data_IF_395165859778
#
_entry.id   IF_395165859778
#
_cell.length_a   1.000
_cell.length_b   1.000
_cell.length_c   1.000
_cell.angle_alpha   90.00
_cell.angle_beta   90.00
_cell.angle_gamma   90.00
#
_symmetry.space_group_name_H-M   'P 1'
#
loop_
_entity.id
_entity.type
_entity.pdbx_description
1 polymer ?
#
# COMPACT_ATOMS: atom_id res chain seq x y z
N UNK A 1 18.36 -3.92 1.85
CA UNK A 1 17.92 -3.03 2.46
C UNK A 1 19.11 -2.62 2.81
N UNK A 2 18.89 -0.97 2.61
CA UNK A 2 20.39 0.03 3.04
C UNK A 2 21.33 0.24 1.82
N UNK A 3 20.67 -0.28 0.34
CA UNK A 3 21.71 -0.06 -0.52
C UNK A 3 21.03 1.03 -1.65
N UNK A 4 21.56 1.77 -2.05
CA UNK A 4 21.48 3.10 -3.14
C UNK A 4 20.42 2.06 -4.73
N UNK A 5 20.00 2.76 -5.20
CA UNK A 5 19.41 2.19 -6.12
C UNK A 5 20.40 1.30 -7.53
N UNK A 6 21.39 2.02 -7.43
CA UNK A 6 21.92 1.61 -8.52
C UNK A 6 23.16 0.75 -7.74
N UNK A 7 23.42 0.40 -6.55
CA UNK A 7 24.28 -0.87 -6.13
C UNK A 7 23.38 -2.18 -6.12
N UNK A 8 22.09 -1.63 -5.82
CA UNK A 8 21.19 -2.59 -6.06
C UNK A 8 20.87 -3.16 -7.49
N UNK A 9 20.61 -2.62 -8.36
CA UNK A 9 20.75 -2.34 -9.76
C UNK A 9 21.89 -3.72 -10.22
N UNK A 10 23.19 -2.93 -9.58
CA UNK A 10 24.25 -3.66 -10.27
C UNK A 10 24.59 -5.44 -9.32
N UNK A 11 23.82 -5.40 -7.97
CA UNK A 11 23.59 -7.26 -7.39
C UNK A 11 22.93 -8.05 -8.19
N UNK A 12 21.59 -6.94 -8.64
CA UNK A 12 20.62 -8.26 -9.85
C UNK A 12 21.23 -8.48 -11.18
N UNK A 13 22.26 -7.73 -11.43
CA UNK A 13 23.00 -8.14 -12.80
C UNK A 13 23.96 -9.14 -12.54
N UNK A 14 24.71 -9.17 -11.10
CA UNK A 14 25.81 -10.23 -10.77
C UNK A 14 24.78 -10.93 -10.54
N UNK A 15 23.89 -11.13 -10.12
CA UNK A 15 23.21 -12.69 -9.21
C UNK A 15 22.53 -13.24 -10.48
N UNK A 16 22.32 -12.26 -11.76
CA UNK A 16 21.51 -12.65 -12.99
C UNK A 16 22.44 -13.67 -13.87
N UNK A 17 23.60 -13.50 -13.98
CA UNK A 17 25.08 -14.19 -13.80
C UNK A 17 25.16 -14.90 -13.33
N UNK A 18 25.42 -15.27 -12.52
CA UNK A 18 25.53 -16.14 -11.08
C UNK A 18 25.08 -17.71 -11.51
N UNK A 19 26.25 -18.95 -12.16
CA UNK A 19 25.72 -19.92 -12.07
C UNK A 19 25.64 -20.96 -11.36
N UNK A 20 25.38 -20.77 -10.00
CA UNK A 20 25.37 -21.48 -8.77
C UNK A 20 24.17 -20.92 -8.31
N UNK A 21 23.83 -21.74 -7.21
CA UNK A 21 22.59 -21.77 -6.52
C UNK A 21 22.97 -20.31 -5.18
N UNK A 22 21.73 -19.50 -5.51
CA UNK A 22 21.55 -18.72 -4.39
C UNK A 22 20.71 -18.73 -3.45
N UNK A 23 20.29 -18.35 -2.59
CA UNK A 23 19.24 -18.53 -1.16
C UNK A 23 19.31 -17.04 -1.13
N UNK A 24 18.51 -16.34 -1.67
CA UNK A 24 18.06 -14.43 -1.00
C UNK A 24 16.85 -14.68 0.10
N UNK A 25 17.12 -13.68 1.09
CA UNK A 25 16.05 -13.12 1.99
C UNK A 25 15.93 -12.16 1.56
N UNK A 26 15.03 -11.26 1.02
CA UNK A 26 14.79 -9.44 1.12
C UNK A 26 13.37 -9.50 0.87
N UNK A 27 13.00 -8.26 1.05
CA UNK A 27 11.19 -7.75 1.29
C UNK A 27 11.06 -6.90 0.24
N UNK A 28 12.28 -6.59 -0.67
CA UNK A 28 12.30 -5.93 -1.72
C UNK A 28 11.86 -7.08 -2.66
N UNK A 29 10.23 -6.39 -3.29
CA UNK A 29 9.45 -7.20 -4.55
C UNK A 29 10.52 -7.04 -5.56
N UNK A 30 10.60 -6.08 -6.12
CA UNK A 30 11.37 -5.77 -7.34
C UNK A 30 12.72 -6.56 -7.57
N UNK A 31 13.58 -6.58 -6.94
CA UNK A 31 14.53 -7.97 -6.59
C UNK A 31 14.57 -9.16 -6.80
N UNK A 32 13.51 -9.64 -5.56
CA UNK A 32 12.98 -10.85 -5.86
C UNK A 32 12.51 -11.48 -7.04
N UNK A 33 11.41 -10.43 -8.00
CA UNK A 33 11.26 -10.63 -9.08
C UNK A 33 11.84 -10.56 -10.05
N UNK A 34 12.90 -9.75 -10.09
CA UNK A 34 14.17 -9.91 -11.29
C UNK A 34 14.94 -11.21 -11.09
N UNK A 35 15.19 -11.82 -9.92
CA UNK A 35 16.42 -12.36 -9.51
C UNK A 35 16.06 -13.56 -9.40
N UNK A 36 15.00 -14.17 -8.64
CA UNK A 36 14.66 -15.65 -7.70
C UNK A 36 13.66 -15.99 -9.11
N UNK A 37 13.98 -17.43 -9.16
CA UNK A 37 13.64 -18.24 -10.26
C UNK A 37 12.40 -19.52 -9.67
N UNK A 38 12.53 -19.51 -7.89
CA UNK A 38 11.63 -20.33 -7.18
C UNK A 38 11.41 -19.28 -5.97
N UNK A 39 10.23 -19.62 -5.18
CA UNK A 39 9.67 -19.14 -4.31
C UNK A 39 9.55 -20.09 -3.12
N UNK A 40 10.45 -20.08 -2.07
CA UNK A 40 10.46 -20.59 -0.61
C UNK A 40 8.92 -19.94 0.00
N UNK A 41 7.98 -21.19 0.12
CA UNK A 41 6.99 -20.18 1.33
C UNK A 41 6.98 -21.27 2.55
N UNK A 42 7.63 -20.56 3.67
CA UNK A 42 7.76 -21.11 5.10
C UNK A 42 6.33 -20.86 5.80
N UNK A 43 5.59 -21.39 5.98
CA UNK A 43 4.04 -21.56 6.75
C UNK A 43 4.03 -22.45 7.15
N UNK A 44 3.49 -22.51 8.68
CA UNK A 44 2.69 -23.57 9.54
C UNK A 44 4.03 -24.60 9.96
N UNK A 45 5.62 -23.94 10.07
CA UNK A 45 6.74 -25.14 10.17
C UNK A 45 6.70 -26.19 9.11
N UNK A 46 5.85 -25.75 7.92
CA UNK A 46 6.38 -26.88 6.89
C UNK A 46 7.15 -25.45 5.72
N UNK A 47 7.66 -26.20 4.60
CA UNK A 47 8.50 -25.49 3.51
C UNK A 47 8.03 -25.73 2.07
N UNK A 48 7.15 -25.08 1.80
CA UNK A 48 6.78 -25.29 -0.10
C UNK A 48 7.24 -24.42 -0.73
N UNK A 49 7.57 -24.99 -2.15
CA UNK A 49 8.65 -24.40 -2.64
C UNK A 49 7.76 -24.72 -4.35
N UNK A 50 7.72 -23.02 -4.82
CA UNK A 50 7.25 -22.69 -5.63
C UNK A 50 7.92 -22.79 -7.34
N UNK A 51 7.87 -22.44 -8.41
CA UNK A 51 7.94 -22.29 -9.58
C UNK A 51 7.91 -21.15 -9.99
N UNK A 52 8.57 -20.30 -10.23
CA UNK A 52 8.42 -18.66 -10.48
C UNK A 52 8.87 -17.53 -9.65
N UNK A 53 8.80 -16.29 -9.82
CA UNK A 53 9.28 -15.22 -9.08
C UNK A 53 8.40 -14.74 -8.27
N UNK A 54 8.30 -13.87 -7.33
CA UNK A 54 7.88 -13.71 -6.06
C UNK A 54 6.02 -12.83 -6.73
N UNK A 55 5.99 -12.54 -7.46
CA UNK A 55 4.75 -12.10 -8.42
C UNK A 55 3.69 -13.05 -8.85
N UNK A 56 4.38 -13.72 -9.68
CA UNK A 56 3.87 -15.10 -10.07
C UNK A 56 3.24 -16.20 -9.17
N UNK A 57 4.09 -16.37 -8.07
CA UNK A 57 3.74 -17.00 -6.50
C UNK A 57 2.54 -16.44 -6.06
N UNK A 58 3.11 -15.38 -5.62
CA UNK A 58 1.80 -14.42 -5.30
C UNK A 58 0.78 -14.49 -5.43
N UNK A 59 0.49 -14.48 -6.83
CA UNK A 59 -1.04 -14.14 -7.81
C UNK A 59 -1.53 -15.57 -7.94
N UNK A 60 -0.66 -16.62 -7.74
CA UNK A 60 -1.20 -17.91 -8.12
C UNK A 60 -1.60 -18.20 -6.90
N UNK A 61 -0.90 -17.78 -5.64
CA UNK A 61 -1.39 -18.49 -4.15
C UNK A 61 -2.73 -17.93 -3.89
N UNK A 62 -3.03 -16.06 -4.64
CA UNK A 62 -4.42 -15.46 -4.59
C UNK A 62 -5.67 -16.84 -4.93
N UNK A 63 -5.16 -16.90 -6.61
CA UNK A 63 -6.23 -17.11 -7.44
C UNK A 63 -7.18 -19.06 -6.98
N UNK A 64 -5.35 -19.60 -6.59
CA UNK A 64 -5.59 -20.73 -5.73
C UNK A 64 -7.15 -20.56 -3.92
N UNK A 65 -6.71 -19.39 -3.90
CA UNK A 65 -7.40 -19.67 -2.64
C UNK A 65 -8.64 -18.92 -3.08
N UNK A 66 -8.87 -18.14 -3.85
CA UNK A 66 -10.13 -17.60 -4.52
C UNK A 66 -11.04 -18.86 -5.15
N UNK A 67 -10.47 -19.63 -5.67
CA UNK A 67 -10.99 -20.90 -6.22
C UNK A 67 -11.67 -21.60 -5.35
N UNK A 68 -10.71 -21.81 -4.32
CA UNK A 68 -11.40 -22.54 -3.09
C UNK A 68 -12.46 -22.18 -2.46
N UNK A 69 -12.25 -20.98 -1.72
CA UNK A 69 -13.25 -20.18 -1.31
C UNK A 69 -14.78 -20.04 -2.09
N UNK A 70 -15.17 -20.19 -3.86
CA UNK A 70 -15.90 -20.29 -3.98
C UNK A 70 -16.20 -21.47 -4.29
N UNK A 71 -15.08 -22.76 -4.59
CA UNK A 71 -15.79 -24.38 -4.19
C UNK A 71 -16.58 -24.12 -3.56
N UNK A 72 -15.91 -24.11 -1.94
CA UNK A 72 -16.38 -24.17 -0.91
C UNK A 72 -17.23 -23.46 -0.76
N UNK A 73 -17.97 -22.42 -1.04
CA UNK A 73 -19.27 -21.52 -0.81
C UNK A 73 -19.97 -22.07 -2.09
N UNK A 74 -19.57 -22.84 -3.10
CA UNK A 74 -20.64 -23.39 -3.99
C UNK A 74 -20.97 -24.70 -3.05
N UNK A 75 -20.48 -25.86 -2.73
CA UNK A 75 -20.52 -26.76 -1.99
C UNK A 75 -21.59 -27.00 -0.65
N UNK A 76 -21.35 -25.67 0.15
CA UNK A 76 -21.92 -25.15 0.84
C UNK A 76 -23.70 -25.04 0.80
N UNK A 77 -23.95 -24.10 -0.47
CA UNK A 77 -25.10 -23.76 -0.86
C UNK A 77 -25.69 -24.96 -1.53
N UNK A 78 -25.01 -25.91 -2.01
CA UNK A 78 -25.65 -27.42 -2.93
C UNK A 78 -26.10 -28.04 -1.27
N UNK A 79 -25.36 -27.69 -0.23
CA UNK A 79 -25.17 -28.85 0.86
C UNK A 79 -27.00 -28.29 1.83
N UNK A 80 -26.80 -26.49 1.81
CA UNK A 80 -28.13 -26.55 2.13
C UNK A 80 -29.53 -26.56 1.24
N UNK A 81 -29.70 -26.47 0.43
CA UNK A 81 -30.25 -27.01 -0.79
C UNK A 81 -31.15 -28.22 -0.52
N UNK A 82 -30.12 -29.16 -0.91
CA UNK A 82 -29.94 -30.77 -0.30
C UNK A 82 -30.78 -30.41 1.42
N UNK A 83 -30.01 -30.13 2.30
CA UNK A 83 -30.67 -30.13 3.35
C UNK A 83 -32.63 -29.88 3.78
N UNK A 84 -32.75 -28.33 2.93
CA UNK A 84 -33.90 -28.17 2.74
C UNK A 84 -34.93 -28.78 2.00
N UNK A 85 -34.29 -29.54 1.13
CA UNK A 85 -35.00 -30.39 0.17
C UNK A 85 -35.66 -31.44 1.49
N UNK A 86 -34.60 -32.19 2.01
CA UNK A 86 -34.64 -33.29 2.87
C UNK A 86 -36.20 -32.67 3.91
N UNK A 87 -35.61 -31.78 3.95
CA UNK A 87 -36.43 -31.31 5.58
C UNK A 87 -37.80 -30.97 5.07
N UNK A 88 -38.64 -30.27 3.76
CA UNK A 88 -39.59 -30.63 3.52
C UNK A 88 -40.48 -31.32 3.21
N UNK A 89 -39.65 -32.47 2.34
CA UNK A 89 -40.02 -33.73 2.10
C UNK A 89 -39.54 -35.05 2.42
N UNK A 90 -38.91 -35.28 3.99
CA UNK A 90 -39.03 -36.53 4.50
C UNK A 90 -39.98 -37.32 4.93
N UNK A 91 -41.21 -36.08 5.29
CA UNK A 91 -42.71 -36.82 5.63
C UNK A 91 -43.55 -37.21 4.00
N UNK A 92 -43.10 -37.01 3.16
CA UNK A 92 -43.62 -37.05 1.78
C UNK A 92 -43.55 -38.84 1.22
N UNK A 93 -44.71 -39.62 1.58
CA UNK A 93 -43.92 -40.95 0.89
C UNK A 93 -44.19 -41.08 -0.46
N UNK A 94 -44.41 -39.91 -1.70
CA UNK A 94 -43.87 -40.18 -3.11
C UNK A 94 -42.78 -39.65 -3.03
N UNK A 95 -42.02 -38.47 -2.71
CA UNK A 95 -40.60 -38.07 -2.47
C UNK A 95 -39.50 -38.46 -1.70
N UNK A 96 -40.19 -39.92 -1.27
CA UNK A 96 -39.23 -40.28 0.07
C UNK A 96 -38.27 -40.96 -0.33
N UNK A 97 -37.82 -41.93 -1.83
CA UNK A 97 -37.02 -42.01 -2.47
C UNK A 97 -35.96 -40.70 -2.77
N UNK A 98 -36.37 -40.23 -3.36
CA UNK A 98 -35.45 -38.84 -3.70
C UNK A 98 -34.85 -38.32 -2.73
N UNK A 99 -35.67 -37.81 -1.47
CA UNK A 99 -35.23 -37.62 -0.02
C UNK A 99 -33.53 -38.79 0.36
N UNK A 100 -34.10 -39.87 0.25
CA UNK A 100 -33.15 -41.01 0.17
C UNK A 100 -31.82 -40.56 -0.35
N UNK A 101 -31.98 -40.80 -1.58
CA UNK A 101 -30.98 -40.67 -2.56
C UNK A 101 -30.12 -39.11 -2.19
N UNK A 102 -30.38 -37.58 -2.01
CA UNK A 102 -29.94 -37.23 -1.66
C UNK A 102 -29.39 -36.68 0.05
N UNK A 103 -29.66 -37.82 0.65
CA UNK A 103 -29.01 -37.76 2.59
C UNK A 103 -27.86 -38.49 2.12
N UNK A 104 -27.71 -39.41 1.07
CA UNK A 104 -26.13 -40.03 0.50
C UNK A 104 -25.61 -39.19 -0.03
N UNK A 105 -26.15 -38.14 -1.20
CA UNK A 105 -24.98 -37.46 -1.38
C UNK A 105 -24.14 -36.13 -0.49
N UNK A 106 -25.39 -35.89 0.53
CA UNK A 106 -24.78 -34.85 1.21
C UNK A 106 -24.17 -35.58 2.65
N UNK A 107 -24.13 -36.62 2.85
CA UNK A 107 -22.94 -37.28 3.54
C UNK A 107 -21.65 -37.55 2.76
N UNK A 108 -21.50 -37.55 1.26
CA UNK A 108 -20.29 -37.43 0.45
C UNK A 108 -19.90 -35.94 0.52
N UNK A 109 -20.81 -34.86 0.37
CA UNK A 109 -19.82 -33.61 0.27
C UNK A 109 -19.43 -33.26 1.62
N UNK A 110 -18.03 -33.20 1.12
CA UNK A 110 -16.76 -32.86 2.38
C UNK A 110 -16.85 -31.23 2.08
N UNK A 111 -16.64 -30.51 2.48
CA UNK A 111 -16.23 -29.33 2.53
C UNK A 111 -14.29 -29.83 2.26
N UNK A 112 -13.68 -28.80 1.79
CA UNK A 112 -12.34 -28.91 2.03
C UNK A 112 -11.73 -27.43 3.31
N UNK A 113 -10.83 -28.65 4.30
CA UNK A 113 -10.50 -27.31 5.33
C UNK A 113 -9.50 -26.76 4.12
N UNK A 114 -9.56 -24.98 4.51
CA UNK A 114 -8.88 -24.03 4.22
C UNK A 114 -8.34 -24.24 5.29
N UNK A 115 -6.89 -24.29 5.85
CA UNK A 115 -6.36 -24.07 6.76
C UNK A 115 -5.79 -22.51 5.82
N UNK A 116 -6.19 -21.54 7.00
CA UNK A 116 -5.88 -20.37 7.12
C UNK A 116 -4.19 -19.91 7.07
N UNK A 117 -3.70 -19.37 5.99
CA UNK A 117 -2.21 -19.02 6.25
C UNK A 117 -2.06 -18.33 7.23
N UNK A 118 -0.91 -18.45 8.00
CA UNK A 118 -0.38 -17.47 9.00
C UNK A 118 -0.31 -15.98 8.38
N UNK A 119 0.03 -15.65 6.80
CA UNK A 119 -0.07 -14.65 6.21
C UNK A 119 -1.20 -13.90 6.51
N UNK A 120 -1.71 -12.70 6.73
CA UNK A 120 -2.67 -11.97 7.15
C UNK A 120 -2.02 -10.43 6.05
N UNK A 121 -2.94 -10.14 5.52
CA UNK A 121 -3.14 -8.76 4.65
C UNK A 121 -4.10 -7.78 5.21
N UNK A 122 -3.45 -6.73 5.52
CA UNK A 122 -4.38 -5.36 5.94
C UNK A 122 -5.25 -5.53 4.86
N UNK A 123 -6.92 -5.24 5.11
CA UNK A 123 -7.87 -4.72 4.44
C UNK A 123 -7.54 -2.87 4.08
N UNK A 124 -6.91 -2.61 3.39
CA UNK A 124 -6.60 -1.21 2.93
C UNK A 124 -8.02 -0.59 2.04
N UNK A 125 -8.73 0.47 2.30
CA UNK A 125 -9.50 0.08 1.40
C UNK A 125 -10.05 1.94 1.66
N UNK A 126 -9.33 2.93 0.59
CA UNK A 126 -10.27 4.43 0.44
C UNK A 126 -10.94 4.55 -0.43
N UNK A 127 -12.03 5.18 0.90
CA UNK A 127 -12.93 5.66 -0.49
C UNK A 127 -13.07 7.47 0.13
N UNK A 128 -13.81 8.24 -0.84
CA UNK A 128 -13.22 9.71 -0.67
C UNK A 128 -14.95 9.93 -0.47
N UNK A 129 -14.78 10.71 0.45
CA UNK A 129 -16.12 11.52 1.55
C UNK A 129 -17.30 12.45 0.13
N UNK A 130 -16.10 12.99 -1.28
CA UNK A 130 -16.90 13.78 -1.56
C UNK A 130 -15.96 13.55 -3.00
N UNK A 131 -16.35 13.61 -4.75
CA UNK A 131 -15.67 13.46 -5.52
C UNK A 131 -14.72 14.81 -5.93
N UNK A 132 -13.29 14.80 -6.51
CA UNK A 132 -13.03 16.12 -6.79
C UNK A 132 -13.13 16.78 -8.09
N UNK A 133 -13.03 18.33 -7.69
CA UNK A 133 -13.18 19.25 -9.59
C UNK A 133 -11.63 18.65 -10.30
N UNK A 134 -11.58 19.53 -11.00
CA UNK A 134 -10.66 19.60 -11.84
C UNK A 134 -9.18 20.24 -11.56
N UNK A 135 -9.38 20.65 -10.59
CA UNK A 135 -8.21 21.60 -10.15
C UNK A 135 -8.33 21.04 -8.96
N UNK A 136 -7.25 19.77 -8.73
CA UNK A 136 -6.56 19.64 -7.45
C UNK A 136 -5.34 20.60 -6.85
N UNK A 137 -4.23 21.04 -7.08
CA UNK A 137 -3.22 21.68 -6.70
C UNK A 137 -2.62 22.35 -7.58
N UNK A 138 -2.64 23.50 -7.50
CA UNK A 138 -1.70 24.16 -8.08
C UNK A 138 -0.33 24.86 -7.16
N UNK A 139 0.59 24.39 -7.86
CA UNK A 139 2.14 25.03 -6.77
C UNK A 139 3.13 25.75 -8.02
N UNK A 140 3.17 27.18 -7.12
CA UNK A 140 3.25 28.15 -8.44
C UNK A 140 5.36 28.78 -7.56
N UNK A 141 6.01 28.56 -8.22
CA UNK A 141 7.36 28.94 -7.80
C UNK A 141 8.03 28.92 -6.61
N UNK A 142 7.28 27.49 -6.19
CA UNK A 142 7.89 27.20 -4.31
C UNK A 142 9.42 26.79 -4.20
N UNK A 143 9.63 27.41 -3.76
CA UNK A 143 10.98 27.13 -3.08
C UNK A 143 11.51 26.93 -1.93
N UNK A 144 12.22 26.11 -1.02
CA UNK A 144 12.51 26.06 0.37
C UNK A 144 14.24 25.86 0.43
N UNK A 145 14.59 26.64 1.02
CA UNK A 145 16.05 26.62 1.56
C UNK A 145 16.36 26.16 3.59
N UNK A 146 17.18 25.54 3.48
CA UNK A 146 17.84 25.23 5.16
C UNK A 146 19.03 25.89 5.27
N UNK A 147 19.26 26.62 6.05
CA UNK A 147 20.73 27.07 6.41
C UNK A 147 21.27 27.94 5.17
N UNK A 148 20.22 28.54 4.36
CA UNK A 148 21.04 28.64 3.13
C UNK A 148 21.48 27.85 2.18
N UNK A 149 21.02 26.80 2.04
CA UNK A 149 21.16 25.42 1.19
C UNK A 149 19.59 25.03 0.73
N UNK A 150 19.69 25.31 -0.66
CA UNK A 150 18.21 25.43 -1.16
C UNK A 150 17.89 23.49 -1.24
N UNK A 151 17.11 23.21 -0.90
CA UNK A 151 16.25 21.86 -0.98
C UNK A 151 15.91 21.35 -2.32
N UNK A 152 15.21 22.84 -2.40
CA UNK A 152 14.55 22.44 -4.20
C UNK A 152 14.07 23.96 -4.12
N UNK A 153 13.96 24.23 -5.70
CA UNK A 153 13.68 25.82 -5.58
C UNK A 153 13.14 25.62 -7.30
N UNK A 154 12.36 26.46 -7.64
CA UNK A 154 11.20 26.73 -8.75
C UNK A 154 10.44 25.61 -9.15
N UNK A 155 10.25 25.28 -8.32
CA UNK A 155 8.65 24.05 -8.67
C UNK A 155 7.25 24.75 -8.82
N UNK A 156 6.89 24.00 -10.17
CA UNK A 156 5.68 24.69 -10.68
C UNK A 156 5.01 23.65 -11.45
N UNK A 157 4.02 23.46 -10.81
CA UNK A 157 3.00 22.41 -11.13
C UNK A 157 1.82 22.20 -11.34
N UNK A 158 0.90 21.76 -12.13
CA UNK A 158 -0.74 21.02 -11.56
C UNK A 158 -0.79 20.07 -11.67
N UNK A 159 -1.89 19.54 -10.41
CA UNK A 159 -2.29 18.29 -10.63
C UNK A 159 -3.58 18.46 -11.30
N UNK A 160 -3.76 17.42 -11.65
CA UNK A 160 -5.26 16.62 -12.50
C UNK A 160 -5.98 15.27 -11.68
N UNK A 161 -7.37 15.45 -11.72
CA UNK A 161 -8.16 14.56 -11.31
C UNK A 161 -7.47 13.15 -11.99
N UNK A 162 -7.32 11.88 -11.35
CA UNK A 162 -6.82 10.69 -11.42
C UNK A 162 -5.25 10.72 -11.63
N UNK A 163 -4.26 11.86 -11.22
CA UNK A 163 -3.67 11.92 -11.26
C UNK A 163 -2.41 10.88 -9.84
N UNK A 164 -1.57 10.45 -10.62
CA UNK A 164 -0.91 9.21 -9.21
C UNK A 164 0.69 9.68 -9.65
N UNK A 165 0.91 10.62 -8.33
CA UNK A 165 2.13 11.37 -8.86
C UNK A 165 3.42 10.86 -7.68
N UNK A 166 4.19 10.15 -8.38
CA UNK A 166 5.51 9.94 -7.54
C UNK A 166 6.81 10.93 -7.35
N UNK A 167 6.33 11.53 -6.28
CA UNK A 167 7.62 12.73 -6.17
C UNK A 167 9.19 12.09 -5.75
N UNK A 168 9.78 12.41 -6.94
CA UNK A 168 11.60 12.00 -6.35
C UNK A 168 12.31 13.24 -5.91
N UNK A 169 12.98 12.83 -5.06
CA UNK A 169 14.40 13.71 -4.83
C UNK A 169 15.46 12.98 -4.40
N UNK A 170 16.59 13.28 -4.33
CA UNK A 170 18.02 12.80 -3.73
C UNK A 170 18.11 13.05 -2.60
N UNK A 171 17.78 13.83 -2.09
CA UNK A 171 17.43 14.08 -0.41
C UNK A 171 16.29 13.73 0.13
N UNK A 172 16.19 12.91 0.80
CA UNK A 172 14.71 12.79 1.38
C UNK A 172 14.26 14.02 2.12
N UNK A 173 15.09 14.99 2.77
CA UNK A 173 14.70 16.22 3.59
C UNK A 173 14.19 16.75 2.53
N UNK A 174 14.31 16.92 1.43
CA UNK A 174 13.63 17.74 0.51
C UNK A 174 12.02 17.36 -0.15
N UNK A 175 11.88 15.82 -0.30
CA UNK A 175 10.29 15.58 -0.48
C UNK A 175 9.77 15.59 1.31
N UNK A 176 10.00 14.82 2.15
CA UNK A 176 9.77 15.96 3.68
C UNK A 176 9.14 17.19 3.49
N UNK A 177 10.19 18.04 3.40
CA UNK A 177 9.84 19.45 3.52
C UNK A 177 8.94 19.89 2.78
N UNK A 178 8.79 19.27 1.40
CA UNK A 178 7.61 20.00 0.39
C UNK A 178 6.05 18.87 0.82
N UNK A 179 6.32 17.87 1.71
CA UNK A 179 4.85 17.46 2.13
C UNK A 179 4.20 18.31 3.45
N UNK A 180 5.45 18.47 4.01
CA UNK A 180 4.79 19.57 5.47
C UNK A 180 4.94 20.72 4.80
N UNK A 181 5.29 21.70 3.91
CA UNK A 181 4.66 22.91 3.28
C UNK A 181 3.79 22.59 2.58
N UNK A 182 2.87 21.27 2.28
CA UNK A 182 1.73 21.37 1.31
C UNK A 182 0.47 21.48 2.43
N UNK A 183 1.28 20.49 3.85
CA UNK A 183 0.06 20.41 5.10
C UNK A 183 -0.05 21.67 6.13
N UNK A 184 0.92 22.84 5.36
CA UNK A 184 1.10 24.20 6.33
C UNK A 184 2.15 23.80 7.78
N UNK A 185 2.74 22.68 7.99
CA UNK A 185 3.58 22.96 8.90
C UNK A 185 4.88 23.44 8.64
N UNK A 186 5.10 23.65 7.42
CA UNK A 186 6.08 25.06 7.24
C UNK A 186 5.34 25.47 6.18
N UNK A 187 6.88 26.74 6.37
CA UNK A 187 6.31 28.01 5.22
C UNK A 187 7.52 27.87 4.43
N UNK A 188 6.87 27.93 3.05
CA UNK A 188 7.84 28.46 2.19
C UNK A 188 8.81 29.35 1.94
N UNK A 189 9.88 29.05 1.63
CA UNK A 189 10.87 30.78 1.51
C UNK A 189 10.20 31.48 0.27
N UNK A 190 9.97 31.05 -0.60
CA UNK A 190 9.77 31.66 -1.50
C UNK A 190 8.57 31.26 -2.47
N UNK A 191 7.14 31.36 -3.45
CA UNK A 191 5.99 30.67 -3.55
C UNK A 191 5.07 30.47 -3.20
N UNK A 192 4.05 30.06 -3.74
CA UNK A 192 2.72 29.49 -3.00
C UNK A 192 2.37 28.33 -3.66
N UNK A 193 1.27 27.97 -2.88
CA UNK A 193 0.51 26.78 -3.56
C UNK A 193 -1.02 26.87 -3.29
N UNK A 194 -1.77 26.53 -3.87
CA UNK A 194 -3.38 26.49 -4.05
C UNK A 194 -3.77 25.29 -4.09
N UNK A 195 -4.92 24.48 -2.90
CA UNK A 195 -5.58 23.80 -3.51
C UNK A 195 -7.10 24.21 -4.09
N UNK A 196 -7.57 23.12 -4.62
CA UNK A 196 -9.28 23.60 -4.83
C UNK A 196 -10.22 23.20 -3.86
N UNK A 197 -11.02 24.05 -4.46
CA UNK A 197 -11.94 24.24 -2.77
C UNK A 197 -12.73 22.79 -2.64
N UNK A 198 -12.93 22.10 -3.78
CA UNK A 198 -13.14 20.71 -3.57
C UNK A 198 -12.45 19.33 -2.45
N UNK A 199 -11.08 19.71 -2.62
CA UNK A 199 -10.29 18.89 -2.14
C UNK A 199 -9.92 18.78 -0.56
N UNK A 200 -9.99 17.21 -0.49
CA UNK A 200 -9.72 17.20 1.78
C UNK A 200 -8.71 16.53 1.08
N UNK A 201 -7.57 16.76 1.91
CA UNK A 201 -5.90 16.10 1.56
C UNK A 201 -6.36 14.66 2.86
N UNK A 202 -5.19 13.76 3.00
CA UNK A 202 -5.05 13.06 4.07
C UNK A 202 -3.61 12.57 3.67
N UNK A 203 -2.87 12.75 4.88
CA UNK A 203 -1.39 13.08 4.90
C UNK A 203 -0.90 11.98 5.64
N UNK A 204 0.11 10.93 5.41
CA UNK A 204 0.77 10.35 5.88
C UNK A 204 2.45 10.88 5.76
N UNK A 205 2.48 11.16 7.01
CA UNK A 205 4.24 10.90 6.84
C UNK A 205 5.04 10.43 7.17
N UNK A 206 6.47 10.47 7.14
CA UNK A 206 7.40 9.70 7.05
C UNK A 206 8.06 9.43 8.35
N UNK A 207 7.77 10.83 9.06
CA UNK A 207 8.16 10.72 10.67
C UNK A 207 6.68 10.89 11.25
N UNK A 208 6.58 9.68 12.22
CA UNK A 208 5.07 10.06 12.70
C UNK A 208 5.10 9.72 14.30
N UNK A 209 5.93 9.35 15.02
CA UNK A 209 6.57 9.16 16.83
C UNK A 209 5.80 10.49 17.00
N UNK A 210 5.58 11.82 17.05
CA UNK A 210 5.03 12.54 17.56
C UNK A 210 2.98 12.67 17.65
N UNK A 211 2.59 11.74 16.64
CA UNK A 211 1.10 11.21 17.33
C UNK A 211 0.40 10.22 18.02
N UNK A 212 1.60 9.44 18.48
CA UNK A 212 1.63 8.45 19.34
C UNK A 212 2.57 9.07 20.99
N UNK A 213 3.60 10.10 21.42
CA UNK A 213 4.05 10.44 22.40
C UNK A 213 3.31 11.08 23.12
N UNK A 214 2.09 12.09 22.57
CA UNK A 214 2.03 12.63 23.53
C UNK A 214 0.19 12.34 24.04
N UNK A 215 0.08 12.47 25.54
CA UNK A 215 -1.31 11.50 25.86
C UNK A 215 -1.36 10.34 25.37
N UNK A 216 -0.10 9.09 26.13
CA UNK A 216 -0.68 7.71 25.62
C UNK A 216 -1.73 7.48 26.03
N UNK A 217 -2.81 6.73 24.77
CA UNK A 217 -4.12 6.22 24.93
C UNK A 217 -4.27 4.84 24.39
N UNK A 218 -5.22 4.65 24.63
CA UNK A 218 -5.38 2.77 24.34
C UNK A 218 -5.60 3.39 22.62
N UNK A 219 -5.50 2.46 21.70
CA UNK A 219 -5.00 2.38 20.34
C UNK A 219 -6.92 2.76 20.22
N UNK A 220 -7.85 2.05 20.61
CA UNK A 220 -9.19 2.44 20.16
C UNK A 220 -9.58 4.25 20.38
N UNK A 221 -8.90 4.45 21.71
CA UNK A 221 -9.03 5.88 21.96
C UNK A 221 -8.53 6.92 20.96
N UNK A 222 -7.25 6.58 21.10
CA UNK A 222 -6.36 7.69 20.01
C UNK A 222 -7.21 7.44 18.28
N UNK A 223 -7.53 6.92 17.68
CA UNK A 223 -8.08 6.32 16.44
C UNK A 223 -9.39 7.18 16.74
N UNK A 224 -10.48 6.97 17.58
CA UNK A 224 -11.47 7.57 17.59
C UNK A 224 -11.75 9.42 17.80
N UNK A 225 -10.24 9.24 18.15
CA UNK A 225 -10.00 10.75 18.15
C UNK A 225 -10.19 11.74 16.73
N UNK A 226 -9.55 10.77 16.10
CA UNK A 226 -9.68 11.28 14.03
C UNK A 226 -10.86 11.08 13.31
N UNK A 227 -11.88 10.52 14.27
CA UNK A 227 -13.44 9.91 13.53
C UNK A 227 -14.38 10.93 13.78
N UNK A 228 -15.43 11.10 12.80
CA UNK A 228 -16.73 11.80 13.53
C UNK A 228 -17.72 11.15 13.74
N UNK A 229 -17.34 9.62 13.66
CA UNK A 229 -18.25 9.06 14.59
C UNK A 229 -17.19 7.74 15.03
N UNK A 230 -18.16 7.80 16.45
CA UNK A 230 -17.07 7.75 17.31
C UNK A 230 -17.76 6.13 18.12
N UNK A 231 -18.77 5.70 17.98
CA UNK A 231 -19.24 4.41 18.10
C UNK A 231 -18.21 3.31 17.85
N UNK A 232 -17.41 2.35 19.09
CA UNK A 232 -16.72 1.62 19.02
C UNK A 232 -16.38 0.43 17.98
N UNK A 233 -17.80 0.17 17.72
CA UNK A 233 -17.65 -1.13 17.43
C UNK A 233 -17.20 -0.41 15.01
N UNK A 234 -17.53 0.99 14.93
CA UNK A 234 -17.30 1.55 14.01
C UNK A 234 -15.60 1.51 13.82
N UNK A 235 -15.01 2.38 15.24
CA UNK A 235 -13.11 2.38 15.48
C UNK A 235 -12.65 0.81 14.75
N UNK A 236 -13.07 0.06 15.64
CA UNK A 236 -12.62 -1.39 15.72
C UNK A 236 -12.78 -1.79 14.20
N UNK A 237 -13.77 -1.93 13.57
CA UNK A 237 -13.67 -2.53 12.45
C UNK A 237 -12.43 -1.84 11.73
N UNK A 238 -11.74 -0.16 11.48
CA UNK A 238 -11.03 -0.14 10.79
C UNK A 238 -9.93 -0.11 11.23
N UNK A 239 -9.17 -0.96 13.12
CA UNK A 239 -8.40 -1.25 13.65
C UNK A 239 -8.25 -2.49 12.95
N UNK A 240 -9.14 -3.41 12.98
CA UNK A 240 -9.51 -4.98 12.60
C UNK A 240 -8.87 -5.39 10.97
N UNK A 241 -8.96 -4.11 10.09
CA UNK A 241 -8.82 -3.86 8.90
C UNK A 241 -7.19 -4.15 8.92
N UNK A 242 -6.79 -3.06 9.97
CA UNK A 242 -4.97 -2.55 9.52
C UNK A 242 -4.68 -4.29 10.91
N UNK A 243 -5.33 -5.25 11.06
CA UNK A 243 -5.09 -6.61 11.81
C UNK A 243 -4.75 -6.14 13.52
N UNK A 244 -5.04 -5.07 13.63
CA UNK A 244 -5.32 -5.11 15.82
C UNK A 244 -6.17 -5.69 15.82
N UNK A 245 -6.18 -7.09 16.63
CA UNK A 245 -7.39 -7.58 16.42
C UNK A 245 -7.58 -8.33 18.28
N UNK A 246 -8.89 -8.68 18.73
CA UNK A 246 -8.74 -9.01 20.23
C UNK A 246 -8.14 -7.66 21.07
N UNK A 247 -7.40 -7.99 21.84
CA UNK A 247 -6.55 -7.24 23.62
C UNK A 247 -6.10 -6.34 22.39
N UNK A 248 -5.39 -6.05 21.46
CA UNK A 248 -4.61 -5.44 20.44
C UNK A 248 -4.61 -4.32 20.32
N UNK A 249 -6.28 -3.89 20.36
CA UNK A 249 -7.17 -2.80 20.10
C UNK A 249 -7.17 -1.83 21.34
N UNK A 250 -6.81 -2.81 23.11
CA UNK A 250 -6.32 -1.90 23.63
C UNK A 250 -5.00 -1.64 23.98
N UNK A 251 -4.00 -1.95 23.39
CA UNK A 251 -2.41 -1.20 23.37
C UNK A 251 -2.44 -0.01 23.22
N UNK A 252 -1.72 0.47 24.25
CA UNK A 252 -1.43 2.13 24.40
C UNK A 252 -0.59 2.84 23.44
N UNK A 253 -1.28 3.73 22.52
CA UNK A 253 0.29 4.38 21.52
C UNK A 253 1.34 4.56 21.55
N UNK A 254 2.14 4.73 22.65
CA UNK A 254 3.37 5.07 22.54
C UNK A 254 4.10 3.45 22.80
N UNK A 255 4.08 2.06 22.64
CA UNK A 255 4.26 0.86 23.05
C UNK A 255 4.37 0.30 21.49
N UNK A 256 3.67 1.12 20.63
CA UNK A 256 3.78 0.49 19.38
C UNK A 256 4.90 0.04 18.77
N UNK A 257 5.66 -1.06 18.14
CA UNK A 257 5.92 -0.97 16.94
C UNK A 257 6.30 0.13 15.65
N UNK A 258 7.24 0.15 15.01
CA UNK A 258 7.39 1.31 14.01
C UNK A 258 5.84 0.99 12.81
N UNK A 259 6.09 -0.16 12.29
CA UNK A 259 5.20 -1.11 11.62
C UNK A 259 3.73 -0.87 12.20
N UNK A 260 3.51 -0.75 13.04
CA UNK A 260 2.43 -0.94 13.74
C UNK A 260 2.01 0.75 13.74
N UNK A 261 2.52 1.43 13.88
CA UNK A 261 2.24 2.84 13.79
C UNK A 261 1.81 3.53 13.02
N UNK A 262 2.78 2.74 11.52
CA UNK A 262 2.33 3.49 10.28
C UNK A 262 1.07 2.67 9.67
N UNK A 263 0.69 1.48 10.15
CA UNK A 263 -0.76 0.83 10.22
C UNK A 263 -2.26 1.57 10.99
N UNK A 264 -1.43 2.23 11.83
CA UNK A 264 -2.87 2.99 12.58
C UNK A 264 -2.75 4.56 11.57
N UNK A 265 -1.82 5.22 11.53
CA UNK A 265 -2.15 5.93 10.62
C UNK A 265 -2.64 5.95 9.12
N UNK A 266 -2.43 4.51 8.68
CA UNK A 266 -3.45 4.24 7.39
C UNK A 266 -4.73 4.35 7.34
N UNK A 267 -5.10 3.83 8.84
CA UNK A 267 -6.30 3.55 9.35
C UNK A 267 -6.85 4.76 9.56
N UNK A 268 -6.36 5.93 9.98
CA UNK A 268 -6.35 7.75 10.30
C UNK A 268 -6.90 7.96 8.66
N UNK A 269 -6.05 7.84 8.13
CA UNK A 269 -5.97 8.10 6.68
C UNK A 269 -7.37 7.26 6.15
N UNK A 270 -7.81 6.14 6.02
CA UNK A 270 -9.26 5.53 5.53
C UNK A 270 -10.26 6.16 6.57
N UNK A 271 -10.28 6.48 7.49
CA UNK A 271 -11.48 7.60 8.47
C UNK A 271 -11.68 8.66 8.12
N UNK A 272 -10.08 9.25 6.98
CA UNK A 272 -10.67 10.85 6.77
C UNK A 272 -11.35 11.05 5.67
N UNK A 273 -11.67 9.68 4.73
CA UNK A 273 -12.17 9.56 3.45
C UNK A 273 -11.96 11.22 2.10
N UNK A 274 -10.34 11.58 2.62
CA UNK A 274 -9.69 12.67 1.46
C UNK A 274 -9.89 11.97 0.49
N UNK A 275 -9.95 13.12 -0.76
CA UNK A 275 -9.84 13.07 -2.28
C UNK A 275 -8.38 13.23 -2.85
N UNK A 276 -7.20 14.01 -2.17
CA UNK A 276 -6.24 13.66 -2.30
C UNK A 276 -5.22 13.12 -1.00
N UNK A 277 -4.80 12.08 -1.49
CA UNK A 277 -3.91 11.02 -0.71
C UNK A 277 -2.44 11.93 -0.87
N UNK A 278 -1.66 12.00 0.33
CA UNK A 278 -0.21 12.63 0.41
C UNK A 278 0.57 11.84 1.54
N UNK A 279 1.52 10.32 0.56
CA UNK A 279 2.01 9.49 1.34
C UNK A 279 3.63 9.78 1.43
N UNK A 280 4.43 10.12 2.55
CA UNK A 280 5.64 10.49 2.36
C UNK A 280 6.44 9.13 2.68
N UNK A 281 7.01 8.29 2.02
CA UNK A 281 7.56 7.01 2.31
C UNK A 281 6.67 6.16 3.09
N UNK A 282 5.89 5.65 2.99
CA UNK A 282 4.80 5.20 3.18
C UNK A 282 5.12 3.32 3.43
N UNK A 283 5.88 2.89 2.44
CA UNK A 283 6.74 1.36 2.51
C UNK A 283 7.77 1.47 3.75
N UNK A 284 7.88 2.18 4.33
CA UNK A 284 9.40 2.08 5.49
C UNK A 284 8.30 1.31 6.12
N UNK A 285 9.12 0.48 7.20
CA UNK A 285 9.15 0.12 8.38
C UNK A 285 7.42 -0.80 8.29
N UNK A 286 6.94 -1.28 7.11
CA UNK A 286 5.64 -2.03 6.67
C UNK A 286 6.27 -3.63 6.06
N UNK A 287 5.70 -4.79 6.23
CA UNK A 287 5.96 -5.72 6.11
C UNK A 287 5.41 -6.28 4.52
N UNK A 288 6.09 -6.89 3.78
CA UNK A 288 5.36 -7.19 2.24
C UNK A 288 4.29 -7.65 1.97
N UNK A 289 3.45 -7.78 3.15
CA UNK A 289 1.46 -8.53 2.98
C UNK A 289 1.23 -6.57 3.28
N UNK A 290 1.56 -5.76 4.10
CA UNK A 290 1.25 -4.28 4.43
C UNK A 290 1.28 -3.75 2.66
N UNK A 291 2.65 -3.79 2.58
CA UNK A 291 3.19 -2.84 1.56
C UNK A 291 2.35 -3.75 0.04
N UNK A 292 1.98 -4.62 -0.01
CA UNK A 292 1.22 -5.22 -1.09
C UNK A 292 -0.09 -4.88 -1.11
N UNK A 293 -0.79 -4.91 0.09
CA UNK A 293 -2.14 -4.59 0.69
C UNK A 293 -2.56 -3.04 -0.20
N UNK A 294 -1.33 -2.06 0.58
CA UNK A 294 -1.38 -0.96 0.45
C UNK A 294 -0.96 -0.24 -1.17
N UNK A 295 -0.18 -0.70 -1.77
CA UNK A 295 -0.24 -0.96 -3.39
C UNK A 295 -1.27 -1.06 -4.23
N UNK A 296 -2.38 -2.29 -3.98
CA UNK A 296 -3.26 -2.57 -4.42
C UNK A 296 -4.45 -1.59 -4.05
N UNK A 297 -4.27 -0.95 -2.93
CA UNK A 297 -5.36 -0.19 -2.57
C UNK A 297 -5.32 0.99 -3.18
N UNK A 298 -4.15 1.58 -3.64
CA UNK A 298 -3.54 3.01 -3.90
C UNK A 298 -3.84 2.64 -5.48
N UNK A 299 -3.76 1.69 -6.39
CA UNK A 299 -4.05 1.11 -7.76
C UNK A 299 -5.12 1.42 -7.87
N UNK A 300 -6.05 1.10 -7.20
CA UNK A 300 -7.47 1.16 -6.94
C UNK A 300 -8.49 2.13 -6.60
N UNK A 301 -7.53 2.74 -5.81
CA UNK A 301 -8.62 4.31 -5.17
C UNK A 301 -8.46 4.95 -6.55
N UNK A 302 -9.56 5.49 -6.70
CA UNK A 302 -9.81 6.94 -7.76
C UNK A 302 -9.72 7.63 -7.53
N UNK A 303 -9.14 8.27 -6.42
CA UNK A 303 -9.04 9.84 -5.83
C UNK A 303 -7.15 10.30 -6.91
N UNK A 304 -7.06 11.03 -6.63
CA UNK A 304 -4.97 11.65 -6.63
C UNK A 304 -4.50 11.08 -5.12
N UNK A 305 -3.25 10.57 -5.92
CA UNK A 305 -2.40 10.29 -4.93
C UNK A 305 -1.04 10.97 -5.45
N UNK A 306 -0.34 11.52 -4.26
CA UNK A 306 1.02 12.37 -4.41
C UNK A 306 1.82 11.57 -3.26
N UNK A 307 2.93 10.42 -3.89
CA UNK A 307 3.56 9.81 -2.43
C UNK A 307 5.01 9.67 -3.03
N UNK A 308 6.16 10.07 -2.45
CA UNK A 308 7.34 9.63 -1.85
C UNK A 308 7.46 7.61 -1.39
N UNK A 309 8.36 7.30 -2.51
CA UNK A 309 8.92 5.92 -1.61
C UNK A 309 10.12 5.43 -3.02
N UNK A 310 11.15 5.07 -2.26
CA UNK A 310 12.06 3.93 -2.86
C UNK A 310 11.62 2.87 -3.30
N UNK A 311 10.92 1.88 -2.90
CA UNK A 311 10.32 0.84 -3.10
C UNK A 311 9.38 1.02 -4.71
N UNK A 312 10.84 0.53 -5.69
CA UNK A 312 11.16 0.42 -7.39
C UNK A 312 9.34 -0.38 -7.75
N UNK A 313 9.21 -1.26 -7.00
CA UNK A 313 7.99 -2.09 -7.46
C UNK A 313 6.98 -1.07 -7.24
N UNK A 314 6.69 -0.55 -6.02
CA UNK A 314 5.15 0.61 -6.04
C UNK A 314 5.21 1.85 -6.33
N UNK A 315 6.71 2.31 -6.92
CA UNK A 315 6.35 3.53 -7.58
C UNK A 315 5.94 2.97 -8.85
N UNK A 316 6.50 1.74 -9.50
CA UNK A 316 6.52 1.50 -11.12
C UNK A 316 4.73 1.64 -11.27
N UNK A 317 3.76 0.46 -10.44
CA UNK A 317 2.53 0.47 -10.28
C UNK A 317 1.68 0.93 -10.29
N UNK A 318 1.98 2.22 -9.16
CA UNK A 318 1.15 2.77 -8.78
C UNK A 318 1.11 3.98 -9.53
N UNK A 319 2.42 4.85 -9.67
CA UNK A 319 2.60 6.03 -10.30
C UNK A 319 2.27 5.93 -12.12
N UNK A 320 1.65 7.15 -12.73
CA UNK A 320 1.22 7.64 -13.63
C UNK A 320 2.11 8.98 -14.66
N UNK A 321 2.65 9.48 -13.50
CA UNK A 321 3.70 10.86 -13.56
C UNK A 321 4.72 10.36 -12.48
N UNK A 322 5.82 11.37 -13.02
CA UNK A 322 6.95 11.35 -11.79
C UNK A 322 7.17 12.99 -12.04
N UNK A 323 7.53 13.46 -10.10
CA UNK A 323 8.18 14.46 -10.31
C UNK A 323 8.99 14.80 -9.99
N UNK A 324 10.15 15.02 -10.36
CA UNK A 324 11.69 14.82 -9.16
C UNK A 324 11.54 16.42 -8.91
N UNK A 325 11.93 16.82 -7.77
CA UNK A 325 12.59 17.99 -7.60
C UNK A 325 13.88 18.10 -6.93
N UNK A 326 14.60 19.14 -7.77
CA UNK A 326 16.21 19.39 -7.61
C UNK A 326 16.23 21.05 -7.00
N UNK A 327 17.68 20.79 -6.48
CA UNK A 327 17.99 22.36 -5.77
C UNK A 327 17.80 23.69 -6.85
N UNK A 328 18.12 23.08 -8.41
CA UNK A 328 17.91 23.94 -9.37
C UNK A 328 16.69 24.15 -10.15
N UNK A 329 15.35 23.39 -9.88
CA UNK A 329 13.87 23.32 -10.40
C UNK A 329 13.73 21.77 -10.36
N UNK A 330 12.70 21.90 -11.36
CA UNK A 330 11.92 20.02 -11.36
C UNK A 330 12.04 19.75 -12.67
N UNK A 331 11.56 18.25 -13.07
CA UNK A 331 11.58 17.22 -13.76
C UNK A 331 10.19 17.08 -13.81
N UNK A 332 9.35 16.97 -14.96
CA UNK A 332 7.67 16.30 -14.86
C UNK A 332 7.78 15.78 -16.05
N UNK A 333 7.39 14.75 -15.69
CA UNK A 333 6.82 13.16 -17.04
C UNK A 333 5.79 12.68 -16.53
N UNK A 334 4.82 12.17 -17.84
CA UNK A 334 3.94 11.13 -17.67
C UNK A 334 4.95 9.78 -18.53
N UNK A 335 5.31 9.35 -17.14
CA UNK A 335 5.97 8.27 -17.77
C UNK A 335 5.84 7.52 -16.43
N UNK A 336 6.36 5.77 -16.81
CA UNK A 336 6.31 5.05 -15.24
C UNK A 336 7.92 5.01 -14.89
N UNK A 337 8.33 4.95 -14.01
CA UNK A 337 9.61 5.26 -13.08
C UNK A 337 10.50 4.30 -14.15
N UNK A 338 10.70 3.15 -14.61
CA UNK A 338 11.72 2.47 -15.70
C UNK A 338 11.78 3.23 -17.16
N UNK A 339 10.51 3.68 -17.43
CA UNK A 339 10.64 4.68 -18.61
C UNK A 339 11.43 6.04 -18.53
N UNK A 340 11.57 6.84 -17.25
CA UNK A 340 11.91 7.86 -16.98
C UNK A 340 13.38 7.40 -16.03
N UNK A 341 13.52 6.43 -15.68
CA UNK A 341 15.35 6.01 -15.38
C UNK A 341 15.59 5.64 -16.81
N UNK A 342 15.64 5.25 -17.75
CA UNK A 342 16.35 4.84 -18.95
C UNK A 342 16.38 5.93 -19.73
N UNK A 343 15.69 6.88 -19.89
CA UNK A 343 15.79 8.09 -20.99
C UNK A 343 17.04 8.57 -20.48
N UNK A 344 17.78 8.66 -21.71
CA UNK A 344 19.28 9.69 -21.79
C UNK A 344 18.92 11.33 -21.54
N UNK A 345 18.02 11.94 -22.30
CA UNK A 345 17.83 12.81 -21.72
C UNK A 345 17.41 13.20 -20.41
N UNK A 346 16.72 11.89 -20.24
CA UNK A 346 16.09 12.82 -18.57
C UNK A 346 17.56 12.57 -17.80
N UNK A 347 18.55 11.34 -18.11
CA UNK A 347 19.81 11.39 -16.91
C UNK A 347 20.62 12.36 -17.14
N UNK A 348 20.39 13.38 -18.46
CA UNK A 348 21.42 14.49 -18.72
C UNK A 348 21.12 15.67 -17.42
N UNK A 349 19.39 15.83 -17.71
CA UNK A 349 18.64 16.33 -17.08
C UNK A 349 18.68 16.79 -15.78
N UNK A 350 19.03 15.22 -15.34
CA UNK A 350 18.59 15.12 -13.94
C UNK A 350 20.46 15.63 -13.10
N UNK A 351 21.31 15.38 -14.22
CA UNK A 351 22.94 15.98 -13.90
C UNK A 351 22.92 17.25 -13.88
N UNK A 352 22.29 17.98 -14.77
CA UNK A 352 22.23 18.94 -14.63
C UNK A 352 21.84 20.28 -13.60
N UNK A 353 20.03 19.09 -13.24
CA UNK A 353 19.71 19.93 -11.90
C UNK A 353 20.16 19.78 -10.82
N UNK A 354 21.15 18.82 -11.01
CA UNK A 354 21.53 18.45 -9.34
C UNK A 354 23.05 18.79 -9.45
N UNK A 355 23.75 19.50 -10.57
CA UNK A 355 25.09 20.40 -10.47
C UNK A 355 25.07 21.65 -9.47
N UNK A 356 26.75 21.44 -8.86
CA UNK A 356 26.55 22.56 -7.93
C UNK A 356 26.39 22.11 -6.49
N UNK A 357 25.52 20.80 -6.46
CA UNK A 357 24.97 20.73 -4.71
C UNK A 357 26.32 19.68 -4.16
N UNK A 358 26.58 20.29 -2.82
CA UNK A 358 27.28 19.16 -2.10
C UNK A 358 26.44 17.85 -1.69
N UNK A 359 26.69 16.98 -2.11
CA UNK A 359 25.69 15.39 -1.32
C UNK A 359 26.01 15.35 0.00
#
# INVERSE_FOLDING_TARGET
>A
NDLDIETVTWLEDFLLDFKNTVIVVSHDRHFLDTVCTHVVDIDFGKINMFTGNYSFWYESSQLALRQKLAQNKKTEDKRREMQQFIDRFSANASKSRQATSRRKMLEKLSLEEIKPSSRKYPGIIYEQSREAGDQILSVQNLAYEVDGVPLFSNINFTINKGDKIAILAKNGLASSAFYQILNNELSPTVGSFEFGQTITTSFLPSENESFFEDDPMSLMDWLRQFSEEKEEQYIRGFLGKMLFSGEEVHKMSNVLSGGEKVRCMISRMMLNQGNLLMLDEPTNHLDLESITALNNALINYAGTVIFTSHDHQFVQTVANRIIEITPNGMIDQLKTLDEYLVDERIKGLREEMYQGVLV
#
